data_IF_917987079906
#
_entry.id   IF_917987079906
#
_cell.length_a   1.000
_cell.length_b   1.000
_cell.length_c   1.000
_cell.angle_alpha   90.00
_cell.angle_beta   90.00
_cell.angle_gamma   90.00
#
_symmetry.space_group_name_H-M   'P 1'
#
loop_
_entity.id
_entity.type
_entity.pdbx_description
1 polymer ?
#
# COMPACT_ATOMS: atom_id res chain seq x y z
N UNK A 1 19.40 -23.15 -0.09
CA UNK A 1 19.24 -22.36 -1.27
C UNK A 1 20.23 -21.11 -1.93
N UNK A 2 19.66 -19.79 -0.70
CA UNK A 2 20.27 -19.07 -0.99
C UNK A 2 21.82 -18.37 -1.42
N UNK A 3 22.69 -19.35 -1.17
CA UNK A 3 24.05 -19.87 -1.59
C UNK A 3 24.15 -19.95 -2.88
N UNK A 4 22.83 -21.31 -3.65
CA UNK A 4 23.26 -21.21 -5.27
C UNK A 4 22.10 -20.26 -6.32
N UNK A 5 21.06 -19.77 -5.46
CA UNK A 5 20.60 -18.11 -6.08
C UNK A 5 21.76 -17.47 -6.27
N UNK A 6 22.88 -16.79 -5.16
CA UNK A 6 23.63 -16.16 -5.62
C UNK A 6 24.32 -16.44 -6.95
N UNK A 7 25.13 -17.53 -7.17
CA UNK A 7 25.61 -17.93 -8.04
C UNK A 7 24.89 -17.71 -9.54
N UNK A 8 23.69 -18.33 -9.84
CA UNK A 8 22.48 -17.85 -10.56
C UNK A 8 22.45 -16.21 -11.06
N UNK A 9 22.54 -15.70 -10.26
CA UNK A 9 21.79 -14.23 -10.26
C UNK A 9 23.46 -13.66 -10.19
N UNK A 10 24.38 -13.93 -9.94
CA UNK A 10 25.67 -13.39 -10.32
C UNK A 10 26.02 -13.55 -12.01
N UNK A 11 25.48 -14.72 -12.52
CA UNK A 11 25.24 -15.26 -13.82
C UNK A 11 24.34 -14.41 -15.08
N UNK A 12 23.83 -13.47 -14.41
CA UNK A 12 22.36 -12.96 -14.65
C UNK A 12 21.27 -13.71 -15.15
N UNK A 13 21.09 -14.87 -14.23
CA UNK A 13 20.10 -16.07 -14.87
C UNK A 13 19.00 -16.01 -13.87
N UNK A 14 18.29 -15.92 -14.44
CA UNK A 14 16.50 -15.57 -12.85
C UNK A 14 15.68 -16.92 -12.55
N UNK A 15 15.56 -16.73 -11.16
CA UNK A 15 15.62 -17.47 -10.32
C UNK A 15 13.89 -18.05 -10.60
N UNK A 16 13.49 -19.47 -10.55
CA UNK A 16 12.54 -19.24 -10.72
C UNK A 16 11.18 -19.32 -9.10
N UNK A 17 9.94 -19.00 -9.19
CA UNK A 17 9.29 -18.58 -8.45
C UNK A 17 9.67 -19.55 -6.98
N UNK A 18 9.42 -20.91 -7.27
CA UNK A 18 10.12 -21.39 -5.91
C UNK A 18 11.86 -21.15 -5.35
N UNK A 19 12.38 -20.97 -6.27
CA UNK A 19 13.89 -20.66 -5.95
C UNK A 19 13.99 -19.51 -5.03
N UNK A 20 13.24 -18.21 -5.35
CA UNK A 20 13.21 -17.34 -4.70
C UNK A 20 12.11 -16.99 -3.52
N UNK A 21 11.21 -18.24 -3.67
CA UNK A 21 10.31 -18.60 -2.03
C UNK A 21 10.91 -18.62 -1.46
N UNK A 22 11.87 -20.07 -1.73
CA UNK A 22 12.79 -20.83 -0.51
C UNK A 22 13.82 -20.00 -0.33
N UNK A 23 14.45 -18.80 -1.00
CA UNK A 23 15.15 -17.93 -0.06
C UNK A 23 14.68 -17.26 0.44
N UNK A 24 13.19 -16.50 -0.06
CA UNK A 24 12.68 -15.69 1.35
C UNK A 24 12.52 -16.65 2.58
N UNK A 25 12.18 -17.61 2.45
CA UNK A 25 11.99 -18.57 3.62
C UNK A 25 13.16 -18.57 4.40
N UNK A 26 14.56 -18.85 4.00
CA UNK A 26 15.95 -18.53 4.84
C UNK A 26 16.23 -17.48 5.15
N UNK A 27 15.56 -16.20 4.70
CA UNK A 27 15.97 -15.22 4.91
C UNK A 27 14.69 -15.30 6.49
N UNK A 28 13.52 -14.99 6.20
CA UNK A 28 12.80 -15.09 6.96
C UNK A 28 13.03 -15.87 8.71
N UNK A 29 13.39 -17.10 8.32
CA UNK A 29 13.88 -18.09 9.59
C UNK A 29 15.14 -17.38 9.93
N UNK A 30 16.02 -16.73 9.17
CA UNK A 30 17.32 -16.55 10.24
C UNK A 30 17.98 -17.21 9.64
N UNK A 31 18.09 -17.88 8.55
CA UNK A 31 19.25 -19.18 8.58
C UNK A 31 20.16 -18.91 6.90
N UNK A 32 19.98 -17.07 7.08
CA UNK A 32 21.06 -16.81 6.28
C UNK A 32 21.89 -15.58 6.77
N UNK A 33 23.19 -15.50 7.21
CA UNK A 33 23.93 -14.43 7.09
C UNK A 33 23.49 -13.45 6.99
N UNK A 34 23.90 -12.06 7.21
CA UNK A 34 24.18 -10.84 6.65
C UNK A 34 25.00 -10.80 5.32
N UNK A 35 25.82 -11.10 5.29
CA UNK A 35 26.48 -11.27 3.94
C UNK A 35 26.16 -12.30 2.94
N UNK A 36 25.46 -13.12 3.30
CA UNK A 36 24.14 -13.77 1.83
C UNK A 36 23.51 -13.09 1.53
N UNK A 37 22.60 -12.40 2.66
CA UNK A 37 21.11 -11.94 2.54
C UNK A 37 21.56 -10.18 1.55
N UNK A 38 23.00 -9.63 1.94
CA UNK A 38 23.58 -8.59 1.24
C UNK A 38 24.00 -9.24 0.15
N UNK A 39 24.66 -9.96 -0.45
CA UNK A 39 24.73 -10.36 -1.85
C UNK A 39 23.55 -11.12 -2.65
N UNK A 40 22.46 -11.53 -1.94
CA UNK A 40 21.99 -11.97 -2.84
C UNK A 40 20.71 -10.61 -2.98
N UNK A 41 20.45 -9.96 -2.53
CA UNK A 41 19.72 -8.69 -2.53
C UNK A 41 20.32 -7.70 -3.64
N UNK A 42 21.12 -7.68 -3.54
CA UNK A 42 22.33 -7.08 -4.17
C UNK A 42 22.31 -7.63 -5.98
N UNK A 43 22.47 -8.66 -5.99
CA UNK A 43 22.74 -9.21 -7.06
C UNK A 43 21.41 -9.59 -8.07
N UNK A 44 20.05 -9.54 -7.15
CA UNK A 44 18.57 -9.78 -8.02
C UNK A 44 18.25 -8.05 -8.16
N UNK A 45 19.07 -7.13 -7.64
CA UNK A 45 18.47 -5.50 -7.74
C UNK A 45 19.66 -5.25 -9.23
N UNK A 46 20.24 -6.12 -8.87
CA UNK A 46 21.92 -5.73 -10.41
C UNK A 46 21.34 -6.39 -11.97
N UNK A 47 20.58 -7.95 -11.57
CA UNK A 47 19.75 -8.17 -12.73
C UNK A 47 18.29 -7.51 -13.08
N UNK A 48 17.43 -6.95 -12.12
CA UNK A 48 16.09 -6.42 -11.87
C UNK A 48 15.04 -7.96 -11.94
N UNK A 49 14.72 -7.98 -11.37
CA UNK A 49 13.28 -8.68 -10.69
C UNK A 49 12.67 -9.38 -11.61
N UNK A 50 12.33 -10.24 -12.01
CA UNK A 50 11.11 -10.61 -12.65
C UNK A 50 9.92 -11.20 -11.95
N UNK A 51 8.84 -11.17 -12.49
CA UNK A 51 7.82 -11.46 -11.86
C UNK A 51 7.44 -12.27 -11.39
N UNK A 52 8.17 -13.79 -11.40
CA UNK A 52 8.17 -15.18 -10.72
C UNK A 52 9.30 -14.93 -9.30
N UNK A 53 10.38 -13.89 -9.56
CA UNK A 53 11.03 -14.05 -8.53
C UNK A 53 10.49 -12.99 -7.50
N UNK A 54 9.36 -11.78 -8.01
CA UNK A 54 8.96 -10.92 -6.85
C UNK A 54 7.53 -11.82 -5.86
N UNK A 55 7.48 -12.67 -7.21
CA UNK A 55 6.38 -13.54 -6.74
C UNK A 55 6.02 -14.61 -5.26
N UNK A 56 7.32 -15.09 -5.84
CA UNK A 56 7.80 -16.21 -5.12
C UNK A 56 8.51 -15.50 -3.46
N UNK A 57 8.67 -14.12 -4.00
CA UNK A 57 9.59 -13.30 -2.32
C UNK A 57 8.33 -12.89 -1.44
N UNK A 58 7.17 -12.71 -2.07
CA UNK A 58 6.02 -11.78 -1.58
C UNK A 58 4.95 -13.45 -0.77
N UNK A 59 5.44 -14.35 -1.57
CA UNK A 59 4.52 -15.69 -1.27
C UNK A 59 5.17 -15.97 0.29
N UNK A 60 6.69 -16.46 0.05
CA UNK A 60 7.26 -16.89 1.19
C UNK A 60 7.18 -15.77 2.28
N UNK A 61 7.56 -14.11 1.57
CA UNK A 61 6.81 -13.32 3.12
C UNK A 61 5.72 -13.66 3.59
N UNK A 62 4.54 -13.13 2.89
CA UNK A 62 3.44 -13.70 3.58
C UNK A 62 2.91 -15.09 4.45
N UNK A 63 4.00 -16.27 4.11
CA UNK A 63 3.93 -17.11 4.98
C UNK A 63 4.34 -16.89 5.99
N UNK A 64 5.51 -16.27 6.60
CA UNK A 64 6.06 -15.33 7.86
C UNK A 64 4.94 -14.70 8.43
N UNK A 65 4.66 -13.63 7.78
CA UNK A 65 3.45 -12.79 8.18
C UNK A 65 2.34 -13.69 9.43
N UNK A 66 2.32 -13.34 10.83
CA UNK A 66 1.33 -12.96 11.37
C UNK A 66 -0.31 -12.47 10.76
N UNK A 67 -1.14 -13.88 10.51
CA UNK A 67 -2.32 -13.52 9.54
C UNK A 67 -3.45 -12.55 10.08
N UNK A 68 -3.93 -11.97 10.05
CA UNK A 68 -5.37 -11.36 10.20
C UNK A 68 -6.36 -12.82 9.33
N UNK A 69 -6.79 -13.79 9.98
CA UNK A 69 -7.86 -14.20 9.66
C UNK A 69 -9.49 -13.62 9.19
N UNK A 70 -10.22 -13.56 8.44
CA UNK A 70 -11.30 -13.16 7.95
C UNK A 70 -11.48 -13.84 6.72
N UNK A 71 -13.26 -13.40 6.82
CA UNK A 71 -14.34 -14.50 5.49
C UNK A 71 -14.73 -13.05 4.55
N UNK A 72 -14.53 -12.12 4.57
CA UNK A 72 -15.01 -11.12 3.65
C UNK A 72 -13.94 -10.79 2.43
N UNK A 73 -13.92 -9.98 1.75
CA UNK A 73 -13.38 -9.20 0.33
C UNK A 73 -12.77 -7.90 1.28
N UNK A 74 -11.57 -7.70 1.41
CA UNK A 74 -10.77 -7.15 2.35
C UNK A 74 -10.29 -5.90 1.19
N UNK A 75 -10.37 -4.82 1.17
CA UNK A 75 -9.70 -3.55 0.49
C UNK A 75 -8.28 -3.14 1.00
N UNK A 76 -7.08 -3.26 0.44
CA UNK A 76 -5.86 -2.17 0.58
C UNK A 76 -5.41 -0.95 -0.37
N UNK A 77 -5.35 0.25 0.43
CA UNK A 77 -4.99 1.24 -0.50
C UNK A 77 -3.38 1.37 0.19
N UNK A 78 -2.29 1.33 -0.40
CA UNK A 78 -0.95 1.57 -0.16
C UNK A 78 0.20 1.85 -1.73
N UNK A 79 1.06 2.47 -1.42
CA UNK A 79 2.32 2.84 -2.23
C UNK A 79 3.28 1.84 -1.90
N UNK A 80 4.06 2.25 -2.68
CA UNK A 80 5.58 1.32 -2.76
C UNK A 80 6.25 2.16 -1.30
N UNK A 81 6.15 3.56 -1.81
CA UNK A 81 6.57 4.87 -0.86
C UNK A 81 7.59 5.25 -1.90
N UNK A 82 9.12 5.64 -1.06
CA UNK A 82 9.80 6.62 -1.92
C UNK A 82 9.84 7.26 -3.62
N UNK A 83 8.57 7.86 -3.58
CA UNK A 83 8.16 8.87 -4.22
C UNK A 83 9.05 10.37 -4.01
N UNK A 84 9.52 10.81 -3.50
CA UNK A 84 10.24 11.35 -2.85
C UNK A 84 9.35 12.79 -2.86
N UNK A 85 7.99 13.02 -3.08
CA UNK A 85 6.84 13.75 -2.93
C UNK A 85 7.05 14.37 -1.97
N UNK A 86 6.87 14.42 -0.58
CA UNK A 86 6.42 14.47 0.48
C UNK A 86 5.17 15.17 0.65
N UNK A 87 4.33 14.41 -0.18
CA UNK A 87 3.22 14.76 -0.08
C UNK A 87 2.40 14.37 1.48
N UNK A 88 1.10 14.76 1.80
CA UNK A 88 0.42 14.10 3.00
C UNK A 88 -0.02 12.71 3.28
N UNK A 89 -0.54 12.07 3.78
CA UNK A 89 -0.90 10.60 3.77
C UNK A 89 -1.88 10.47 2.83
N UNK A 90 -2.32 10.59 1.63
CA UNK A 90 -3.64 10.25 1.22
C UNK A 90 -4.14 9.42 1.04
N UNK A 91 -3.06 7.95 0.91
CA UNK A 91 -3.77 6.61 0.94
C UNK A 91 -4.03 6.31 2.39
N UNK A 92 -3.94 6.99 3.52
CA UNK A 92 -4.55 6.78 4.87
C UNK A 92 -5.55 7.83 4.86
N UNK A 93 -6.00 8.36 4.40
CA UNK A 93 -7.11 9.48 4.45
C UNK A 93 -8.38 8.91 3.71
N UNK A 94 -7.85 8.23 2.53
CA UNK A 94 -8.77 7.74 1.57
C UNK A 94 -9.16 6.58 1.93
N UNK A 95 -8.07 5.49 2.69
CA UNK A 95 -8.66 4.58 3.84
C UNK A 95 -10.13 4.79 4.36
N UNK A 96 -10.24 5.89 5.19
CA UNK A 96 -11.07 6.40 6.49
C UNK A 96 -12.50 6.43 5.65
N UNK A 97 -12.11 7.24 4.20
CA UNK A 97 -13.42 7.18 3.48
C UNK A 97 -13.69 6.57 2.60
N UNK A 98 -13.03 5.40 2.34
CA UNK A 98 -13.46 4.28 1.60
C UNK A 98 -14.15 3.43 2.96
N UNK A 99 -13.78 3.13 3.51
CA UNK A 99 -14.40 2.40 4.99
C UNK A 99 -15.91 2.63 5.55
N UNK A 100 -15.97 4.34 5.26
CA UNK A 100 -17.47 4.94 5.44
C UNK A 100 -18.21 4.89 4.56
N UNK A 101 -18.16 3.78 3.62
CA UNK A 101 -18.85 3.40 2.04
C UNK A 101 -19.15 1.76 2.88
N UNK A 102 -18.77 1.20 4.16
CA UNK A 102 -18.87 -0.29 4.09
C UNK A 102 -18.36 -0.84 3.70
N UNK A 103 -16.97 -0.80 3.28
CA UNK A 103 -16.39 -1.59 2.62
C UNK A 103 -15.17 -1.58 3.68
N UNK A 104 -15.14 -2.87 3.96
CA UNK A 104 -13.63 -3.44 4.62
C UNK A 104 -12.41 -3.15 4.58
N UNK A 105 -11.72 -2.34 4.61
CA UNK A 105 -10.54 -1.59 4.25
C UNK A 105 -9.04 -2.00 5.73
N UNK A 106 -8.17 -3.15 5.06
CA UNK A 106 -7.19 -3.80 5.78
C UNK A 106 -5.82 -3.22 5.90
N UNK A 107 -5.99 -1.52 5.59
CA UNK A 107 -4.55 -0.81 5.69
C UNK A 107 -2.81 -1.32 6.49
N UNK A 108 -2.46 -2.01 5.68
CA UNK A 108 -1.24 -2.41 6.01
C UNK A 108 -0.27 -1.22 5.49
N UNK A 109 0.73 -1.09 6.63
CA UNK A 109 1.56 0.13 6.61
C UNK A 109 3.03 0.41 7.95
N UNK A 110 3.57 1.28 7.97
CA UNK A 110 4.53 1.27 8.82
C UNK A 110 4.91 2.52 9.46
N UNK A 111 5.76 3.01 9.84
CA UNK A 111 6.44 4.30 10.21
C UNK A 111 7.09 4.85 8.87
N UNK A 112 7.80 6.11 8.79
CA UNK A 112 8.61 7.02 7.96
C UNK A 112 9.80 6.21 7.70
N UNK A 113 10.17 5.28 6.82
CA UNK A 113 11.68 5.36 6.22
C UNK A 113 12.50 6.56 6.25
N UNK A 114 11.47 6.82 4.84
CA UNK A 114 12.35 8.63 3.97
C UNK A 114 11.46 9.95 4.48
N UNK A 115 10.30 9.59 4.14
CA UNK A 115 9.24 11.09 4.48
C UNK A 115 8.90 11.56 5.81
N UNK A 116 8.88 12.51 6.21
CA UNK A 116 8.14 13.55 6.98
C UNK A 116 7.19 12.42 8.16
N UNK A 117 6.29 11.65 7.75
CA UNK A 117 5.05 11.07 8.40
C UNK A 117 4.45 9.74 7.64
N UNK A 118 4.70 8.39 8.17
CA UNK A 118 4.52 7.40 7.66
C UNK A 118 3.13 7.25 8.03
N UNK A 119 2.47 5.82 7.27
CA UNK A 119 0.60 5.74 7.73
C UNK A 119 0.65 5.72 9.44
N UNK A 120 1.51 4.82 9.83
CA UNK A 120 1.30 4.14 11.45
C UNK A 120 1.48 5.67 12.26
N UNK A 121 2.47 7.01 11.62
CA UNK A 121 2.95 8.23 12.51
C UNK A 121 1.52 8.76 12.31
N UNK A 122 0.81 9.07 11.38
CA UNK A 122 -0.11 10.23 10.90
C UNK A 122 -1.59 9.23 11.98
N UNK A 123 -1.64 8.15 11.89
CA UNK A 123 -2.66 6.94 12.60
C UNK A 123 -2.32 7.77 14.33
N UNK A 124 -1.50 7.64 14.64
CA UNK A 124 -1.27 8.03 16.12
C UNK A 124 -1.31 9.29 16.10
N UNK A 125 -0.84 10.28 15.41
CA UNK A 125 -1.39 11.73 15.55
C UNK A 125 -2.42 11.93 15.70
N UNK A 126 -3.39 11.04 14.80
CA UNK A 126 -4.90 11.30 15.19
C UNK A 126 -5.84 10.30 16.16
N UNK A 127 -4.97 9.94 16.78
CA UNK A 127 -5.28 9.03 18.06
C UNK A 127 -5.76 7.87 17.91
N UNK A 128 -5.45 7.38 16.80
CA UNK A 128 -5.86 5.70 16.99
C UNK A 128 -4.43 4.77 17.78
N UNK A 129 -4.97 4.00 18.57
CA UNK A 129 -3.43 3.16 18.51
C UNK A 129 -3.49 2.00 17.87
N UNK A 130 -2.72 2.34 17.52
CA UNK A 130 -1.34 1.26 16.27
C UNK A 130 -1.19 0.01 17.31
N UNK A 131 -0.68 -0.04 18.31
CA UNK A 131 -0.32 -1.17 18.69
C UNK A 131 -1.36 -2.56 19.21
N UNK A 132 -1.84 -2.45 18.56
CA UNK A 132 -3.29 -3.35 18.60
C UNK A 132 -2.83 -4.98 18.13
N UNK A 133 -3.37 -5.98 19.01
CA UNK A 133 -3.16 -7.32 18.90
C UNK A 133 -4.13 -7.95 17.75
N UNK A 134 -3.78 -8.92 17.11
CA UNK A 134 -4.08 -9.16 15.58
C UNK A 134 -5.93 -9.73 15.51
N UNK A 135 -5.98 -10.51 17.02
CA UNK A 135 -7.72 -10.78 17.19
C UNK A 135 -8.54 -9.55 17.33
N UNK A 136 -7.58 -8.19 17.98
CA UNK A 136 -8.66 -6.93 18.24
C UNK A 136 -8.64 -6.33 16.75
N UNK A 137 -7.42 -6.36 16.12
CA UNK A 137 -7.76 -5.89 14.74
C UNK A 137 -9.14 -6.11 13.70
N UNK A 138 -9.32 -7.57 14.31
CA UNK A 138 -10.26 -8.57 13.19
C UNK A 138 -11.93 -7.93 13.94
N UNK A 139 -11.82 -7.83 15.41
CA UNK A 139 -12.76 -7.31 15.59
C UNK A 139 -13.16 -5.45 15.21
N UNK A 140 -12.02 -5.10 15.16
CA UNK A 140 -12.22 -3.79 14.90
C UNK A 140 -12.53 -3.57 12.97
N UNK A 141 -11.89 -4.27 12.44
CA UNK A 141 -12.42 -4.64 10.41
C UNK A 141 -14.11 -4.58 10.88
N UNK A 142 -14.06 -5.61 11.35
CA UNK A 142 -15.69 -6.46 11.65
C UNK A 142 -16.96 -5.20 11.79
N UNK A 143 -16.31 -4.04 12.85
CA UNK A 143 -17.53 -3.22 13.82
C UNK A 143 -16.85 -1.95 12.91
N UNK A 144 -16.07 -1.48 12.15
CA UNK A 144 -15.78 -0.50 11.65
C UNK A 144 -15.80 -0.23 10.49
N UNK A 145 -15.11 -1.48 9.51
CA UNK A 145 -15.01 -1.59 8.22
C UNK A 145 -13.37 -1.14 7.81
N UNK A 146 -12.57 -0.95 8.84
CA UNK A 146 -11.32 -0.77 8.67
C UNK A 146 -10.58 -1.04 9.97
N UNK A 147 -9.15 -1.41 9.58
CA UNK A 147 -8.08 -1.86 10.69
C UNK A 147 -6.89 -1.43 10.02
N UNK A 148 -5.54 -1.25 11.08
CA UNK A 148 -4.43 -0.92 10.58
C UNK A 148 -3.48 -2.12 11.11
N UNK A 149 -2.70 -2.43 10.03
CA UNK A 149 -1.64 -3.92 10.19
C UNK A 149 -0.60 -2.80 10.26
N UNK A 150 -0.07 -2.79 11.67
CA UNK A 150 1.39 -2.10 11.72
C UNK A 150 2.38 -3.25 11.44
N UNK A 151 3.20 -2.89 10.50
CA UNK A 151 4.22 -3.94 9.63
C UNK A 151 4.90 -4.86 10.57
N UNK A 152 5.19 -3.40 11.60
CA UNK A 152 6.36 -3.89 13.01
C UNK A 152 5.72 -5.38 13.33
N UNK A 153 4.29 -5.28 13.68
CA UNK A 153 3.23 -6.36 14.78
C UNK A 153 3.42 -7.47 13.62
N UNK A 154 3.60 -7.11 12.76
CA UNK A 154 2.75 -8.64 11.72
C UNK A 154 4.00 -9.07 11.11
N UNK A 155 4.84 -8.41 10.81
CA UNK A 155 6.35 -8.96 10.21
C UNK A 155 7.39 -8.97 10.97
N UNK A 156 7.28 -9.89 12.12
CA UNK A 156 8.63 -9.96 12.89
C UNK A 156 9.35 -10.79 12.51
N UNK A 157 9.39 -11.44 11.40
CA UNK A 157 10.46 -11.76 10.78
C UNK A 157 11.34 -11.09 9.89
N UNK A 158 11.22 -9.92 9.59
CA UNK A 158 11.83 -8.91 8.82
C UNK A 158 13.15 -8.30 9.84
N UNK A 159 12.91 -8.38 11.24
CA UNK A 159 13.81 -8.17 11.78
C UNK A 159 15.54 -9.05 11.72
N UNK A 160 15.35 -9.52 10.59
CA UNK A 160 16.31 -10.45 10.01
C UNK A 160 17.21 -9.64 9.13
N UNK A 161 16.49 -9.03 7.91
CA UNK A 161 16.91 -8.66 7.03
C UNK A 161 17.25 -7.07 7.34
N UNK A 162 16.36 -6.90 8.54
CA UNK A 162 16.26 -5.15 8.80
C UNK A 162 17.71 -4.61 8.57
N UNK A 163 18.49 -5.61 9.44
CA UNK A 163 19.94 -4.08 9.50
C UNK A 163 20.51 -4.14 7.88
N UNK A 164 20.66 -5.33 7.30
CA UNK A 164 20.83 -5.44 6.04
C UNK A 164 20.21 -4.11 5.38
N UNK A 165 19.11 -4.20 5.05
CA UNK A 165 18.28 -2.82 4.65
C UNK A 165 19.11 -1.58 4.90
N UNK A 166 19.14 -1.57 5.77
CA UNK A 166 19.52 -0.32 7.04
C UNK A 166 20.74 -0.08 6.22
N UNK A 167 22.05 -0.95 6.13
CA UNK A 167 23.09 -1.09 6.05
C UNK A 167 23.56 -0.65 4.20
N UNK A 168 22.54 -1.28 3.29
CA UNK A 168 22.59 -1.00 2.52
C UNK A 168 22.17 0.34 1.52
N UNK A 169 21.20 0.69 2.40
CA UNK A 169 20.78 2.14 1.96
C UNK A 169 20.01 2.57 0.27
N UNK A 170 19.84 1.64 -0.52
CA UNK A 170 19.62 1.38 -1.54
C UNK A 170 18.24 0.96 -2.07
N UNK A 171 17.34 1.25 -2.89
CA UNK A 171 16.01 -0.06 -3.52
C UNK A 171 16.66 -1.01 -3.84
N UNK A 172 15.77 -2.04 -3.39
CA UNK A 172 15.66 -3.17 -3.57
C UNK A 172 14.54 -3.76 -3.25
N UNK A 173 14.07 -5.50 -3.90
CA UNK A 173 12.75 -6.33 -3.82
C UNK A 173 12.34 -5.61 -2.67
N UNK A 174 12.85 -5.50 -1.44
CA UNK A 174 11.85 -5.05 0.07
C UNK A 174 11.48 -3.73 -0.50
N UNK A 175 11.53 -2.65 -1.44
CA UNK A 175 11.08 -1.90 -1.60
C UNK A 175 9.41 -2.12 -2.33
N UNK A 176 9.02 -2.89 -2.84
CA UNK A 176 8.26 -3.42 -3.86
C UNK A 176 7.48 -4.49 -2.86
N UNK A 177 7.93 -5.38 -1.86
CA UNK A 177 7.17 -6.16 -1.40
C UNK A 177 5.90 -6.05 -0.24
N UNK A 178 6.59 -4.75 0.41
CA UNK A 178 5.30 -3.74 1.23
C UNK A 178 3.87 -3.85 1.23
N UNK A 179 3.73 -3.36 -0.08
CA UNK A 179 1.60 -3.85 -0.38
C UNK A 179 1.60 -4.86 -1.14
N UNK A 180 3.02 -5.82 -1.13
CA UNK A 180 2.70 -7.46 -1.42
C UNK A 180 2.23 -8.54 -0.71
N UNK A 181 2.52 -7.74 0.84
CA UNK A 181 2.61 -8.60 1.68
C UNK A 181 1.42 -8.61 2.94
N UNK A 182 0.26 -7.99 2.40
CA UNK A 182 -0.70 -7.65 3.51
C UNK A 182 -0.81 -8.73 4.48
N UNK A 183 -0.87 -8.91 5.73
CA UNK A 183 -1.23 -9.91 6.32
C UNK A 183 -2.80 -10.18 6.56
N UNK A 184 -3.85 -9.34 6.25
CA UNK A 184 -5.12 -9.70 5.83
C UNK A 184 -5.57 -10.74 4.36
N UNK A 185 -4.26 -10.53 3.64
CA UNK A 185 -4.69 -11.41 2.26
C UNK A 185 -5.86 -10.52 1.34
N UNK A 186 -5.46 -9.30 1.40
CA UNK A 186 -6.42 -8.29 0.76
C UNK A 186 -6.48 -8.97 -0.72
N UNK A 187 -7.95 -9.00 -1.42
CA UNK A 187 -8.44 -9.47 -2.16
C UNK A 187 -8.45 -8.18 -3.07
N UNK A 188 -8.56 -6.96 -2.89
CA UNK A 188 -8.75 -5.61 -3.27
C UNK A 188 -7.88 -4.70 -2.87
N UNK A 189 -7.21 -4.19 -4.29
CA UNK A 189 -5.87 -2.95 -3.81
C UNK A 189 -5.96 -2.04 -4.68
N UNK A 190 -5.89 -0.98 -4.18
CA UNK A 190 -5.33 0.36 -4.94
C UNK A 190 -3.40 0.11 -4.67
N UNK A 191 -2.88 0.26 -5.76
CA UNK A 191 -1.19 -0.06 -5.62
C UNK A 191 -0.58 1.02 -5.87
N UNK A 192 -0.47 2.07 -5.31
CA UNK A 192 0.85 2.89 -6.15
C UNK A 192 2.01 2.82 -6.08
N UNK A 193 2.57 2.76 -7.17
CA UNK A 193 4.17 2.49 -7.22
C UNK A 193 5.18 3.72 -7.65
N UNK A 194 6.77 3.75 -7.33
CA UNK A 194 7.38 4.42 -7.73
C UNK A 194 8.04 5.09 -9.03
N UNK A 195 7.83 4.06 -10.18
CA UNK A 195 8.09 4.10 -11.23
C UNK A 195 6.99 3.05 -12.39
N UNK A 196 6.85 4.05 -13.05
CA UNK A 196 5.84 3.38 -14.71
C UNK A 196 6.28 1.80 -14.46
N UNK A 197 7.61 1.49 -14.82
CA UNK A 197 7.94 0.31 -15.33
C UNK A 197 7.25 -0.40 -14.27
N UNK A 198 6.95 -0.48 -13.13
CA UNK A 198 6.25 -1.21 -12.28
C UNK A 198 4.98 -1.52 -12.28
N UNK A 199 4.62 -0.61 -13.23
CA UNK A 199 2.67 -1.34 -13.10
C UNK A 199 2.09 -2.50 -13.66
N UNK A 200 2.97 -2.97 -14.50
CA UNK A 200 2.50 -4.27 -15.55
C UNK A 200 2.66 -5.46 -14.97
N UNK A 201 4.14 -5.23 -14.32
CA UNK A 201 4.65 -6.44 -13.55
C UNK A 201 3.99 -6.69 -12.39
N UNK A 202 3.37 -5.69 -11.53
CA UNK A 202 2.84 -5.73 -10.40
C UNK A 202 1.78 -5.97 -10.77
N UNK A 203 0.69 -5.70 -11.10
CA UNK A 203 -0.04 -6.20 -11.64
C UNK A 203 -0.53 -7.72 -11.77
N UNK A 204 0.51 -8.53 -12.78
CA UNK A 204 0.89 -10.04 -13.08
C UNK A 204 1.08 -10.75 -11.54
N UNK A 205 1.83 -9.85 -10.92
CA UNK A 205 2.17 -10.40 -9.87
C UNK A 205 1.03 -10.61 -8.95
N UNK A 206 0.58 -9.21 -8.15
CA UNK A 206 -1.11 -9.61 -7.65
C UNK A 206 -2.18 -10.64 -8.12
N UNK A 207 -1.85 -10.38 -9.38
CA UNK A 207 -2.79 -11.19 -9.97
C UNK A 207 -2.52 -13.25 -9.64
N UNK A 208 -1.37 -13.29 -9.50
CA UNK A 208 -0.45 -14.54 -9.02
C UNK A 208 -0.28 -14.54 -7.95
N UNK A 209 -0.71 -14.02 -7.14
CA UNK A 209 -1.18 -13.74 -5.60
C UNK A 209 -2.67 -13.86 -4.96
N UNK A 210 -3.63 -14.30 -6.31
CA UNK A 210 -5.16 -14.33 -6.15
C UNK A 210 -5.55 -13.11 -5.77
N UNK A 211 -5.12 -12.21 -5.89
CA UNK A 211 -5.96 -10.60 -5.87
C UNK A 211 -6.77 -10.45 -6.91
N UNK A 212 -8.27 -10.30 -6.84
CA UNK A 212 -9.20 -10.65 -7.60
C UNK A 212 -9.72 -9.21 -8.66
N UNK A 213 -9.25 -7.89 -7.42
CA UNK A 213 -9.55 -6.47 -8.47
C UNK A 213 -8.37 -5.77 -7.76
N UNK A 214 -7.59 -4.98 -8.98
CA UNK A 214 -6.46 -3.99 -8.50
C UNK A 214 -5.97 -2.86 -9.40
N UNK A 215 -6.29 -1.78 -8.80
CA UNK A 215 -5.20 -0.85 -10.14
C UNK A 215 -4.04 -0.61 -9.45
N UNK A 216 -2.98 -0.74 -10.18
CA UNK A 216 -1.68 -0.52 -9.70
C UNK A 216 -1.76 0.99 -10.94
N UNK A 217 -1.05 1.61 -9.71
CA UNK A 217 -0.93 3.24 -10.42
C UNK A 217 0.58 4.04 -10.14
N UNK A 218 0.33 4.82 -11.42
CA UNK A 218 1.81 5.83 -10.93
C UNK A 218 1.66 6.96 -11.76
N UNK A 219 1.27 8.12 -10.71
CA UNK A 219 1.71 9.26 -11.07
C UNK A 219 2.58 10.02 -12.17
N UNK A 220 2.33 10.81 -13.31
CA UNK A 220 3.55 11.15 -14.09
C UNK A 220 4.51 11.77 -13.87
N UNK A 221 3.96 12.79 -12.85
CA UNK A 221 4.66 13.63 -11.53
C UNK A 221 5.55 13.00 -10.83
N UNK A 222 5.68 11.53 -10.69
CA UNK A 222 6.50 11.02 -9.98
C UNK A 222 5.64 10.27 -8.98
N UNK A 223 4.29 10.44 -8.41
CA UNK A 223 3.57 10.21 -7.50
C UNK A 223 3.37 8.76 -7.46
N UNK A 224 3.43 8.12 -6.32
CA UNK A 224 2.86 6.45 -5.90
C UNK A 224 1.63 6.69 -5.34
N UNK A 225 0.32 7.48 -6.27
CA UNK A 225 -0.65 7.71 -5.97
C UNK A 225 -1.50 7.93 -7.26
N UNK A 226 -2.85 8.22 -7.13
CA UNK A 226 -3.33 8.75 -8.36
C UNK A 226 -3.35 10.11 -8.22
N UNK A 227 -2.78 10.77 -9.29
CA UNK A 227 -2.38 12.65 -9.17
C UNK A 227 -3.57 13.24 -9.35
N UNK A 228 -3.84 14.17 -8.06
CA UNK A 228 -4.20 15.72 -8.82
C UNK A 228 -3.77 16.54 -9.64
N UNK A 229 -2.19 16.44 -10.13
CA UNK A 229 -1.48 17.14 -10.23
C UNK A 229 -1.12 17.33 -11.90
N UNK A 230 -1.02 15.74 -12.68
CA UNK A 230 -0.69 15.00 -13.53
C UNK A 230 -1.66 13.88 -14.35
N UNK A 231 -1.47 13.24 -15.23
CA UNK A 231 -1.63 12.30 -15.58
C UNK A 231 -1.39 11.06 -14.46
N UNK A 232 -2.33 10.06 -14.54
CA UNK A 232 -2.12 9.05 -13.90
C UNK A 232 -2.17 7.60 -14.94
N UNK A 233 -0.55 7.37 -14.60
CA UNK A 233 -0.72 5.96 -15.51
C UNK A 233 -1.59 4.55 -14.96
N UNK A 234 -2.04 3.71 -15.17
CA UNK A 234 -3.38 2.85 -14.51
C UNK A 234 -3.21 1.43 -15.44
N UNK A 235 -2.63 0.56 -14.48
CA UNK A 235 -2.96 -0.61 -15.27
C UNK A 235 -3.90 -1.37 -14.08
N UNK A 236 -4.96 -1.87 -14.77
CA UNK A 236 -5.90 -2.43 -13.76
C UNK A 236 -5.92 -3.94 -13.89
N UNK A 237 -6.04 -4.70 -13.19
CA UNK A 237 -6.35 -5.82 -12.60
C UNK A 237 -7.63 -6.34 -12.49
N UNK A 238 -8.37 -7.42 -13.43
CA UNK A 238 -10.28 -7.23 -12.83
C UNK A 238 -10.10 -8.69 -13.43
N UNK A 239 -10.14 -10.28 -12.12
CA UNK A 239 -10.28 -11.38 -12.65
C UNK A 239 -8.92 -11.42 -13.04
N UNK A 240 -9.11 -12.67 -14.31
CA UNK A 240 -7.46 -12.66 -15.14
C UNK A 240 -7.24 -12.08 -16.17
N UNK A 241 -7.95 -10.86 -16.09
CA UNK A 241 -7.79 -9.68 -17.56
C UNK A 241 -6.97 -8.90 -16.80
N UNK A 242 -5.54 -8.10 -17.56
CA UNK A 242 -5.20 -6.92 -17.33
C UNK A 242 -4.86 -6.09 -18.52
N UNK A 243 -5.70 -4.92 -17.97
CA UNK A 243 -5.65 -3.34 -19.24
C UNK A 243 -5.18 -2.01 -18.68
N UNK A 244 -4.22 -1.62 -19.32
CA UNK A 244 -3.59 -0.58 -19.10
C UNK A 244 -4.26 1.10 -19.65
N UNK A 245 -4.43 1.93 -18.93
CA UNK A 245 -5.01 3.63 -19.59
C UNK A 245 -4.98 4.62 -18.33
N UNK A 246 -4.44 5.41 -19.71
CA UNK A 246 -4.26 6.59 -18.69
C UNK A 246 -5.87 7.61 -18.16
N UNK A 247 -5.27 7.93 -16.78
CA UNK A 247 -6.41 8.69 -16.06
C UNK A 247 -5.92 10.19 -15.75
N UNK A 248 -6.84 11.10 -15.80
CA UNK A 248 -6.87 12.89 -15.74
C UNK A 248 -7.56 12.98 -14.25
N UNK A 249 -7.42 14.15 -13.64
CA UNK A 249 -8.74 14.53 -12.73
C UNK A 249 -9.59 15.03 -13.20
N UNK A 250 -8.88 15.87 -14.24
CA UNK A 250 -10.55 16.55 -15.55
C UNK A 250 -11.63 14.96 -15.76
N UNK A 251 -11.15 13.76 -15.92
CA UNK A 251 -12.12 12.51 -16.24
C UNK A 251 -13.15 12.52 -15.42
N UNK A 252 -12.73 12.40 -14.23
CA UNK A 252 -13.49 12.40 -12.95
C UNK A 252 -14.00 13.63 -12.56
N UNK A 253 -14.22 14.61 -13.33
CA UNK A 253 -14.78 16.04 -12.84
C UNK A 253 -14.40 16.14 -11.56
N UNK A 254 -12.66 16.19 -11.31
CA UNK A 254 -12.09 17.05 -10.42
C UNK A 254 -11.21 18.09 -10.93
N UNK A 255 -10.92 19.52 -10.66
CA UNK A 255 -9.82 20.18 -11.23
C UNK A 255 -8.52 19.52 -10.92
N UNK A 256 -7.68 20.07 -12.02
CA UNK A 256 -6.25 20.05 -11.68
C UNK A 256 -5.55 20.93 -11.06
N UNK A 257 -4.89 20.43 -9.76
CA UNK A 257 -4.30 21.02 -8.76
C UNK A 257 -2.66 21.53 -9.05
N UNK A 258 -1.88 21.61 -8.24
CA UNK A 258 -0.31 21.42 -8.25
C UNK A 258 0.60 20.64 -7.33
N UNK A 259 1.45 20.08 -7.64
CA UNK A 259 2.32 18.94 -6.82
C UNK A 259 2.26 19.81 -5.34
N UNK A 260 2.92 20.93 -5.53
CA UNK A 260 2.88 21.60 -4.22
C UNK A 260 1.91 21.84 -3.61
N UNK A 261 0.81 21.59 -3.28
CA UNK A 261 -0.45 21.92 -2.97
C UNK A 261 -0.44 20.60 -2.14
N UNK A 262 -0.02 19.49 -2.57
CA UNK A 262 0.11 17.74 -1.85
C UNK A 262 1.00 17.75 -1.02
N UNK A 263 1.44 18.80 -0.61
CA UNK A 263 2.66 18.94 0.24
C UNK A 263 2.26 18.64 1.99
N UNK A 264 3.01 17.48 2.57
CA UNK A 264 2.56 17.35 3.95
C UNK A 264 3.84 18.02 4.98
N UNK A 265 3.65 17.91 5.70
CA UNK A 265 4.39 18.00 6.96
C UNK A 265 4.61 16.35 8.15
N UNK A 266 4.72 16.98 9.57
CA UNK A 266 5.09 16.58 10.06
C UNK A 266 4.03 15.23 10.36
N UNK A 267 3.72 14.54 11.49
CA UNK A 267 2.57 13.41 11.64
C UNK A 267 1.61 14.10 12.33
N UNK A 268 1.92 15.29 13.25
CA UNK A 268 0.49 16.24 13.99
C UNK A 268 0.00 16.89 12.44
N UNK A 269 1.02 17.81 11.83
CA UNK A 269 0.55 18.52 10.07
C UNK A 269 -0.07 17.62 9.72
N UNK A 270 -0.03 16.31 9.49
CA UNK A 270 -0.40 15.18 8.53
C UNK A 270 -1.78 15.17 9.11
N UNK A 271 -2.02 14.76 10.46
CA UNK A 271 -2.80 14.31 11.52
C UNK A 271 -4.11 15.14 11.13
N UNK A 272 -3.63 16.91 11.02
CA UNK A 272 -4.60 18.15 10.90
C UNK A 272 -5.00 18.30 9.33
N UNK A 273 -4.66 17.82 8.44
CA UNK A 273 -4.71 18.21 7.08
C UNK A 273 -6.06 16.83 7.24
N UNK A 274 -5.63 15.59 7.40
CA UNK A 274 -6.73 14.98 7.54
C UNK A 274 -8.13 14.74 8.18
N UNK A 275 -7.89 15.98 9.32
CA UNK A 275 -9.28 16.19 9.72
C UNK A 275 -10.07 17.23 9.36
N UNK A 276 -8.99 18.08 8.85
CA UNK A 276 -9.81 19.59 7.99
C UNK A 276 -10.29 18.68 6.73
N UNK A 277 -9.76 17.73 5.69
CA UNK A 277 -10.47 16.87 4.78
C UNK A 277 -11.92 16.38 5.19
N UNK A 278 -11.64 15.82 6.53
CA UNK A 278 -12.92 14.85 7.26
C UNK A 278 -14.32 15.64 7.45
N UNK A 279 -13.49 16.67 7.63
CA UNK A 279 -14.17 18.12 8.21
C UNK A 279 -15.01 19.11 7.00
N UNK A 280 -14.66 18.74 5.84
CA UNK A 280 -15.14 18.72 4.85
C UNK A 280 -14.80 20.25 3.94
N UNK A 281 -13.13 20.50 4.07
CA UNK A 281 -12.39 22.02 4.09
C UNK A 281 -12.16 21.41 2.37
N UNK A 282 -12.43 22.09 1.80
CA UNK A 282 -12.35 22.27 -0.19
C UNK A 282 -10.45 22.73 -0.65
N UNK A 283 -10.63 21.97 -1.22
CA UNK A 283 -9.20 22.05 -2.33
C UNK A 283 -8.37 20.68 -2.62
N UNK A 284 -6.75 20.86 -3.25
CA UNK A 284 -6.49 20.12 -4.16
C UNK A 284 -6.16 19.03 -2.86
N UNK A 285 -5.78 19.22 -1.63
CA UNK A 285 -5.73 18.03 -0.82
C UNK A 285 -6.49 17.14 -0.33
N UNK A 286 -8.04 17.90 -0.58
CA UNK A 286 -9.54 17.10 -0.83
C UNK A 286 -9.16 16.07 -1.76
N UNK A 287 -9.38 16.86 -3.32
CA UNK A 287 -9.34 16.29 -3.96
C UNK A 287 -8.56 15.15 -4.09
N UNK A 288 -7.58 15.25 -4.34
CA UNK A 288 -6.43 13.84 -4.10
C UNK A 288 -7.02 12.70 -3.03
N UNK A 289 -7.32 12.80 -2.48
CA UNK A 289 -8.26 12.11 -1.25
C UNK A 289 -9.61 11.16 -2.10
N UNK A 290 -10.31 12.24 -2.75
CA UNK A 290 -11.27 11.57 -3.21
C UNK A 290 -11.32 10.99 -4.26
N UNK A 291 -10.29 11.18 -5.42
CA UNK A 291 -9.66 10.52 -6.47
C UNK A 291 -9.49 9.15 -6.05
N UNK A 292 -8.40 9.40 -4.71
CA UNK A 292 -7.54 7.88 -4.56
C UNK A 292 -8.79 6.94 -3.42
N UNK A 293 -9.77 7.69 -3.06
CA UNK A 293 -10.80 7.20 -2.90
C UNK A 293 -12.05 6.68 -3.44
N UNK A 294 -12.37 7.60 -4.68
CA UNK A 294 -12.90 6.55 -5.53
C UNK A 294 -12.46 5.88 -6.35
N UNK A 295 -10.89 5.64 -6.62
CA UNK A 295 -10.75 4.58 -7.24
C UNK A 295 -10.85 2.86 -6.30
N UNK A 296 -10.52 3.29 -5.14
CA UNK A 296 -11.11 2.29 -3.71
C UNK A 296 -12.17 1.67 -4.10
N UNK A 297 -13.39 2.82 -3.98
CA UNK A 297 -14.83 2.21 -4.01
C UNK A 297 -15.06 1.81 -5.61
N UNK A 298 -14.62 2.41 -6.74
CA UNK A 298 -14.53 1.43 -7.95
C UNK A 298 -13.89 -0.08 -7.72
N UNK A 299 -12.83 -0.44 -6.80
CA UNK A 299 -12.25 -1.64 -7.43
C UNK A 299 -13.40 -1.79 -6.20
N UNK A 300 -13.46 -1.49 -4.86
CA UNK A 300 -14.32 -2.59 -4.20
C UNK A 300 -15.85 -2.68 -5.00
N UNK A 301 -16.38 -2.51 -6.00
CA UNK A 301 -17.15 -2.50 -6.65
C UNK A 301 -19.13 -1.81 -6.22
N UNK A 302 -17.89 -0.82 -5.32
CA UNK A 302 -19.45 0.20 -4.86
C UNK A 302 -19.70 1.18 -5.83
N UNK A 303 -19.31 1.16 -7.03
CA UNK A 303 -19.28 2.09 -7.65
C UNK A 303 -18.41 1.54 -8.94
N UNK A 304 -19.57 1.81 -10.21
CA UNK A 304 -19.70 1.25 -11.45
C UNK A 304 -18.39 2.06 -12.12
N UNK A 305 -17.84 3.20 -11.75
CA UNK A 305 -16.77 4.06 -12.45
C UNK A 305 -15.60 4.83 -11.52
N UNK A 306 -14.79 5.13 -12.00
CA UNK A 306 -13.79 5.91 -10.47
C UNK A 306 -14.42 7.48 -10.70
N UNK A 307 -15.25 7.89 -11.53
CA UNK A 307 -15.92 9.00 -11.69
C UNK A 307 -17.57 8.59 -10.50
N UNK A 308 -17.88 7.77 -10.47
CA UNK A 308 -19.17 7.38 -9.99
C UNK A 308 -18.28 7.75 -8.11
N UNK A 309 -17.15 6.40 -8.06
CA UNK A 309 -16.52 6.65 -6.61
C UNK A 309 -16.15 7.86 -6.15
N UNK A 310 -15.59 8.57 -6.85
CA UNK A 310 -14.92 9.87 -6.82
C UNK A 310 -16.60 11.30 -5.89
N UNK A 311 -17.82 10.94 -7.05
CA UNK A 311 -18.96 11.22 -6.43
C UNK A 311 -19.30 11.32 -4.96
N UNK A 312 -19.16 9.49 -4.44
CA UNK A 312 -19.78 9.04 -3.51
C UNK A 312 -19.03 9.48 -2.23
N UNK A 313 -17.42 9.49 -2.29
CA UNK A 313 -16.62 9.88 -1.51
C UNK A 313 -16.58 11.36 -1.32
N UNK A 314 -17.22 11.96 -2.00
CA UNK A 314 -17.40 13.56 -1.74
C UNK A 314 -18.62 14.03 -0.62
N UNK A 315 -19.57 12.90 -0.92
CA UNK A 315 -20.66 12.66 -0.21
C UNK A 315 -20.73 12.55 1.08
N UNK A 316 -19.53 11.10 1.13
CA UNK A 316 -19.36 10.91 2.63
C UNK A 316 -18.56 11.85 3.14
N UNK A 317 -17.79 13.03 2.82
CA UNK A 317 -16.59 13.44 3.50
C UNK A 317 -17.97 14.56 3.54
N UNK A 318 -18.58 15.24 3.24
CA UNK A 318 -19.28 16.58 3.21
C UNK A 318 -20.75 15.80 3.66
N UNK A 319 -21.48 14.69 4.25
CA UNK A 319 -21.88 14.40 5.44
C UNK A 319 -21.53 13.96 6.48
N UNK A 320 -19.97 13.96 6.73
CA UNK A 320 -19.18 13.66 7.85
C UNK A 320 -19.03 12.32 8.33
N UNK A 321 -19.41 11.20 7.37
CA UNK A 321 -19.60 10.27 7.84
C UNK A 321 -18.34 9.34 7.64
N UNK A 322 -17.21 9.75 7.04
CA UNK A 322 -15.87 9.70 7.25
C UNK A 322 -15.62 9.86 8.30
N UNK A 323 -15.94 11.69 8.98
CA UNK A 323 -15.22 11.80 10.16
C UNK A 323 -15.78 11.23 11.12
N UNK A 324 -17.03 10.55 10.77
CA UNK A 324 -17.65 10.07 12.34
C UNK A 324 -16.80 8.61 12.34
N UNK A 325 -16.19 8.14 11.09
CA UNK A 325 -15.70 6.56 10.73
C UNK A 325 -14.16 6.67 11.59
N UNK A 326 -13.81 7.30 11.21
CA UNK A 326 -12.62 7.94 11.98
C UNK A 326 -12.59 7.85 13.43
N UNK A 327 -13.40 8.69 14.12
CA UNK A 327 -13.87 8.31 15.31
C UNK A 327 -14.30 7.44 16.12
N UNK A 328 -15.30 6.64 15.31
CA UNK A 328 -15.17 5.08 15.81
C UNK A 328 -14.22 3.85 15.59
N UNK A 329 -13.17 4.58 14.62
CA UNK A 329 -11.81 3.82 14.95
C UNK A 329 -11.05 3.91 15.62
N UNK A 330 -10.91 5.11 16.16
CA UNK A 330 -10.35 6.00 17.25
C UNK A 330 -10.95 5.13 18.48
N UNK A 331 -12.01 4.91 19.08
CA UNK A 331 -12.54 4.52 20.11
C UNK A 331 -12.58 3.13 20.28
N UNK A 332 -12.77 2.24 19.11
CA UNK A 332 -12.33 1.01 18.97
C UNK A 332 -10.79 0.50 19.27
N UNK A 333 -10.22 1.50 19.04
CA UNK A 333 -8.81 0.86 19.06
C UNK A 333 -8.08 1.56 20.51
N UNK A 334 -8.51 1.82 21.25
CA UNK A 334 -8.67 2.06 22.69
C UNK A 334 -9.57 1.00 24.01
N UNK A 335 -10.39 0.29 23.35
CA UNK A 335 -11.51 -0.44 23.35
C UNK A 335 -10.99 -2.25 23.68
#
# INVERSE_FOLDING_TARGET
MIKEAIKKLRNQEDLTRYEAKTCMHEIMEGKASEVQMSAYVMALSMKGETIEEITGSAAGMREHCIRLLHDEDVLEIVGTGGDHSNSFNISTTASIVIASAGVPVAKHGNRAASSKSGAADVLEALGVNIQIAPERNKEILNQANICFLFAQNYHIAMKYVAPVRKTLEIRTIFNILGPLTNPAGASLQVMGVYDASLLEPLAQVLKNLGVKRALVVYGTDGLDELSISSETKVCELRGENICSYTLTPEEVGLPRGEKADLVGGTPEQNAQITLSILRGEQGAKRDAVLLNAGAGLYVAGKANSIKEGVQMAKELIDSKQSLHKLIQFQELSHA
#
